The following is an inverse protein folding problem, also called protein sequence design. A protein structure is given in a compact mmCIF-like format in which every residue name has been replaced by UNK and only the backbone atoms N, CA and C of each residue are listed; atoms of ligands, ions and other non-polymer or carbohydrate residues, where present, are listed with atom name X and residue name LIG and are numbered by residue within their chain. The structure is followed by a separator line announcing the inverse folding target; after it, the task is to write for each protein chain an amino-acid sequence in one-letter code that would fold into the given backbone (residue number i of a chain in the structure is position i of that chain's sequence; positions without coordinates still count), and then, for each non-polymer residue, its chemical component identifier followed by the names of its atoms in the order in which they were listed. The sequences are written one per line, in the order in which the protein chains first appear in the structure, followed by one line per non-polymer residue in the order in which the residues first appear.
data_IF_974977531858
#
_entry.id   IF_974977531858
#
_cell.length_a   1.000
_cell.length_b   1.000
_cell.length_c   1.000
_cell.angle_alpha   90.00
_cell.angle_beta   90.00
_cell.angle_gamma   90.00
#
_symmetry.space_group_name_H-M   'P 1'
#
loop_
_entity.id
_entity.type
_entity.pdbx_description
1 polymer ?
#
# COMPACT_ATOMS: atom_id res chain seq x y z
N UNK A 1 -7.32 22.32 27.47
CA UNK A 1 -6.45 21.14 26.72
C UNK A 1 -6.09 21.53 25.80
N UNK A 2 -4.69 21.13 26.13
CA UNK A 2 -3.26 21.70 25.57
C UNK A 2 -3.07 20.23 24.42
N UNK A 3 -3.27 20.14 23.39
CA UNK A 3 -2.51 19.17 22.43
C UNK A 3 -1.14 19.10 22.41
N UNK A 4 -0.36 18.48 22.28
CA UNK A 4 0.58 18.44 22.10
C UNK A 4 0.66 18.79 21.04
N UNK A 5 2.18 19.85 20.76
CA UNK A 5 2.50 20.17 18.86
C UNK A 5 3.61 19.48 18.62
N UNK A 6 3.13 18.61 18.07
CA UNK A 6 4.20 17.64 17.07
C UNK A 6 4.15 18.86 15.46
N UNK A 7 5.39 19.43 15.40
CA UNK A 7 5.16 19.93 14.20
C UNK A 7 5.83 19.39 13.13
N UNK A 8 5.27 19.29 11.94
CA UNK A 8 5.81 18.85 10.98
C UNK A 8 6.19 19.34 10.10
N UNK A 9 7.94 19.32 9.51
CA UNK A 9 8.85 19.89 8.88
C UNK A 9 8.40 19.14 7.16
N UNK A 10 7.59 19.76 6.20
CA UNK A 10 7.21 19.35 4.82
C UNK A 10 8.81 20.13 4.53
N UNK A 11 9.51 19.20 3.82
CA UNK A 11 10.82 19.10 3.26
C UNK A 11 11.02 19.19 1.59
N UNK A 12 10.06 18.32 1.31
CA UNK A 12 9.62 18.29 0.19
C UNK A 12 8.17 18.00 -0.11
N UNK A 13 7.31 18.36 -1.65
CA UNK A 13 6.31 18.34 -2.10
C UNK A 13 5.67 16.61 -1.51
N UNK A 14 6.13 15.71 -1.10
CA UNK A 14 6.47 14.29 -1.21
C UNK A 14 6.86 13.76 0.14
N UNK A 15 7.68 14.52 0.49
CA UNK A 15 8.33 13.77 2.35
C UNK A 15 7.94 14.25 3.88
N UNK A 16 6.93 13.72 4.31
CA UNK A 16 6.39 14.21 5.61
C UNK A 16 7.47 13.79 6.73
N UNK A 17 8.73 14.68 7.28
CA UNK A 17 9.43 14.60 8.41
C UNK A 17 8.57 14.86 10.10
N UNK A 18 8.56 13.90 10.98
CA UNK A 18 7.92 14.06 11.92
C UNK A 18 9.46 14.67 13.37
N UNK A 19 9.23 15.95 13.93
CA UNK A 19 10.38 16.26 14.45
C UNK A 19 9.71 15.85 16.34
N UNK A 20 10.09 14.85 16.65
CA UNK A 20 9.25 14.62 17.87
C UNK A 20 10.08 15.64 18.91
N UNK A 21 9.08 16.80 19.43
CA UNK A 21 9.11 17.58 20.70
C UNK A 21 9.80 16.55 21.81
N UNK A 22 10.56 16.90 22.85
CA UNK A 22 11.11 16.24 23.44
C UNK A 22 10.61 15.94 24.81
N UNK A 23 8.73 15.61 24.72
CA UNK A 23 8.65 15.55 26.06
C UNK A 23 9.01 13.83 26.76
N UNK A 24 9.45 14.10 28.09
CA UNK A 24 9.85 12.77 28.72
C UNK A 24 8.24 12.13 29.34
N UNK A 25 8.28 11.26 28.63
CA UNK A 25 6.81 10.58 29.32
C UNK A 25 6.82 10.36 30.54
N UNK A 26 5.66 11.64 31.87
CA UNK A 26 5.22 10.92 32.65
C UNK A 26 4.25 10.16 32.56
N UNK A 27 4.62 8.89 33.71
CA UNK A 27 4.02 7.77 33.70
C UNK A 27 2.05 7.59 33.46
N UNK A 28 2.02 6.38 32.76
CA UNK A 28 0.48 6.03 32.24
C UNK A 28 -0.27 7.33 31.27
N UNK A 29 0.41 7.55 30.39
CA UNK A 29 -0.14 8.46 28.86
C UNK A 29 -0.54 7.81 28.16
N UNK A 30 -2.01 7.98 27.39
CA UNK A 30 -2.44 7.03 26.48
C UNK A 30 -1.68 7.71 25.45
N UNK A 31 -0.90 6.72 24.22
CA UNK A 31 0.08 6.47 23.37
C UNK A 31 -0.67 7.55 22.34
N UNK A 32 0.15 8.38 21.81
CA UNK A 32 -0.62 9.41 21.06
C UNK A 32 -0.41 8.44 19.66
N UNK A 33 -1.19 8.84 18.56
CA UNK A 33 -1.54 8.48 17.36
C UNK A 33 -1.58 9.16 15.99
N UNK A 34 -0.28 8.99 14.70
CA UNK A 34 -0.49 10.10 13.76
C UNK A 34 -1.19 8.93 12.56
N UNK A 35 -2.10 9.69 12.26
CA UNK A 35 -2.85 8.90 10.78
C UNK A 35 -2.73 9.91 9.90
N UNK A 36 -1.60 9.12 8.89
CA UNK A 36 -1.41 9.78 7.22
C UNK A 36 -2.17 8.55 6.44
N UNK A 37 -2.84 9.47 5.78
CA UNK A 37 -3.87 9.10 4.86
C UNK A 37 -3.61 9.96 3.44
N UNK A 38 -3.64 8.90 2.30
CA UNK A 38 -3.11 9.42 0.90
C UNK A 38 -4.80 9.80 0.40
N UNK A 39 -4.70 10.36 -0.40
CA UNK A 39 -6.54 10.48 -1.00
C UNK A 39 -6.06 9.31 -2.54
N UNK A 40 -7.13 9.38 -3.17
CA UNK A 40 -7.00 9.07 -4.65
C UNK A 40 -6.67 9.93 -5.27
N UNK A 41 -5.30 8.96 -6.12
CA UNK A 41 -4.55 10.26 -7.17
C UNK A 41 -3.52 10.96 -6.49
N UNK A 42 -3.07 10.52 -5.22
CA UNK A 42 -2.00 11.09 -4.44
C UNK A 42 -0.94 9.72 -3.50
N UNK A 43 0.28 10.18 -3.68
CA UNK A 43 1.25 8.80 -2.68
C UNK A 43 2.00 10.26 -2.04
N UNK A 44 2.14 9.62 -0.79
CA UNK A 44 3.45 9.82 0.03
C UNK A 44 4.10 8.96 1.19
N UNK A 45 5.30 9.48 1.77
CA UNK A 45 5.91 9.49 1.97
C UNK A 45 6.30 9.74 3.29
N UNK A 46 6.40 9.03 4.54
CA UNK A 46 6.31 9.05 6.08
C UNK A 46 8.43 8.20 6.52
N UNK A 47 8.73 9.30 7.25
CA UNK A 47 9.88 8.42 8.26
C UNK A 47 9.64 8.71 9.49
N UNK A 48 9.69 7.52 10.08
CA UNK A 48 8.69 6.83 11.67
C UNK A 48 9.54 7.43 12.06
N UNK A 49 9.72 7.11 13.57
CA UNK A 49 10.49 7.59 14.80
C UNK A 49 11.70 7.00 14.89
N UNK A 50 11.77 6.20 14.23
CA UNK A 50 12.73 5.36 14.39
C UNK A 50 13.46 5.19 13.13
N UNK A 51 13.63 5.84 12.39
CA UNK A 51 14.02 5.92 11.10
C UNK A 51 13.36 4.78 9.71
N UNK A 52 12.98 4.41 9.90
CA UNK A 52 11.81 3.18 9.14
C UNK A 52 11.09 4.46 7.99
N UNK A 53 11.49 3.84 6.77
CA UNK A 53 10.77 4.87 6.05
C UNK A 53 9.69 4.00 4.59
N UNK A 54 8.56 4.63 5.34
CA UNK A 54 7.11 4.24 4.55
C UNK A 54 6.53 4.73 3.48
N UNK A 55 6.45 4.29 1.98
CA UNK A 55 5.50 4.89 1.09
C UNK A 55 4.19 4.85 1.03
N UNK A 56 3.42 5.09 0.59
CA UNK A 56 1.73 5.27 1.29
C UNK A 56 1.43 5.35 -0.68
N UNK A 57 0.85 4.85 -1.57
CA UNK A 57 0.39 4.22 -2.70
C UNK A 57 -1.14 4.95 -2.45
N UNK A 58 -2.12 5.37 -3.36
CA UNK A 58 -2.94 5.81 -3.73
C UNK A 58 -3.98 5.00 -2.98
N UNK A 59 -5.13 5.99 -2.34
CA UNK A 59 -5.92 5.78 -1.24
C UNK A 59 -6.07 4.74 0.15
N UNK A 60 -4.72 4.96 0.49
CA UNK A 60 -4.24 3.79 1.19
C UNK A 60 -4.48 5.04 2.63
N UNK A 61 -4.35 4.35 4.27
CA UNK A 61 -4.16 4.91 5.50
C UNK A 61 -2.95 4.41 6.35
N UNK A 62 -1.99 4.84 7.23
CA UNK A 62 -1.06 4.72 7.94
C UNK A 62 -1.00 5.09 9.11
N UNK A 63 -1.99 4.17 10.49
CA UNK A 63 -1.60 4.65 11.39
C UNK A 63 -0.27 4.37 12.26
N UNK A 64 0.10 5.08 13.06
CA UNK A 64 1.63 4.90 14.11
C UNK A 64 1.35 5.96 15.26
N UNK A 65 1.81 5.04 16.35
CA UNK A 65 2.37 5.95 17.44
C UNK A 65 3.52 7.05 17.29
N UNK A 66 3.44 7.83 18.15
CA UNK A 66 4.11 9.42 18.04
C UNK A 66 5.67 8.60 18.41
N UNK A 67 5.63 7.77 19.30
CA UNK A 67 7.11 7.30 19.62
C UNK A 67 6.84 5.42 20.12
N UNK A 68 7.89 4.64 19.49
CA UNK A 68 7.31 3.42 19.56
C UNK A 68 7.96 2.98 20.99
N UNK A 69 7.15 2.02 21.35
CA UNK A 69 7.61 1.13 22.94
C UNK A 69 9.14 0.37 22.70
N UNK A 70 9.41 0.13 24.19
CA UNK A 70 10.70 -0.95 23.94
C UNK A 70 10.33 -2.20 23.58
N UNK A 71 9.03 -3.29 23.44
CA UNK A 71 8.31 -4.42 23.34
C UNK A 71 8.61 -4.48 21.18
N UNK A 72 7.74 -3.53 20.98
CA UNK A 72 7.40 -3.34 19.26
C UNK A 72 7.24 -2.63 19.07
N UNK A 73 7.41 -2.14 17.64
CA UNK A 73 6.88 -0.90 16.71
C UNK A 73 6.08 -1.12 16.12
N UNK A 74 4.98 -0.90 16.37
CA UNK A 74 3.76 -1.74 15.84
C UNK A 74 2.78 -0.10 15.01
N UNK A 75 2.63 -0.24 13.95
CA UNK A 75 1.45 0.21 12.74
C UNK A 75 0.43 -0.10 12.50
N UNK A 76 -0.72 0.28 11.55
CA UNK A 76 -2.03 -0.32 11.11
C UNK A 76 -1.80 0.55 9.95
N UNK A 77 -2.31 -0.55 8.78
CA UNK A 77 -2.02 -0.12 7.48
C UNK A 77 -3.21 -0.65 6.70
N UNK A 78 -3.97 0.26 5.65
CA UNK A 78 -5.20 -0.02 4.84
C UNK A 78 -4.54 0.60 4.06
N UNK A 79 -4.76 -0.24 2.55
CA UNK A 79 -4.51 0.12 1.09
C UNK A 79 -3.08 -0.53 0.44
N UNK A 80 -2.08 -0.03 0.13
CA UNK A 80 -1.01 -0.36 -0.38
C UNK A 80 0.24 0.64 0.45
N UNK A 81 1.45 -0.25 0.72
CA UNK A 81 2.19 0.90 1.54
C UNK A 81 3.69 -0.52 0.56
N UNK A 82 4.59 0.54 0.86
CA UNK A 82 6.19 -0.35 0.71
C UNK A 82 6.90 0.36 1.95
N UNK A 83 7.70 -0.47 2.14
CA UNK A 83 8.40 -0.45 3.64
C UNK A 83 9.72 -0.48 3.42
N UNK A 84 10.59 0.23 4.04
CA UNK A 84 12.22 0.32 4.50
C UNK A 84 12.08 0.14 5.49
N UNK A 85 12.23 -0.66 6.66
CA UNK A 85 12.33 -1.09 8.16
C UNK A 85 13.76 -1.35 8.53
N UNK A 86 14.02 0.04 9.35
CA UNK A 86 15.13 0.07 10.37
C UNK A 86 15.59 -0.98 10.64
N UNK A 87 16.78 -1.56 10.26
CA UNK A 87 17.19 -2.91 11.42
C UNK A 87 17.73 -2.38 12.66
N UNK A 88 15.93 -3.11 13.64
CA UNK A 88 16.62 -3.43 15.04
C UNK A 88 16.00 -4.68 15.73
N UNK A 89 16.66 -5.19 16.80
CA UNK A 89 16.04 -6.30 17.88
C UNK A 89 14.30 -6.01 18.13
N UNK A 90 13.95 -5.27 18.44
CA UNK A 90 12.77 -4.96 18.63
C UNK A 90 12.05 -5.11 17.21
N UNK A 91 11.09 -5.96 17.33
CA UNK A 91 10.48 -6.19 15.71
C UNK A 91 9.16 -4.80 15.22
N UNK A 92 9.33 -4.80 14.52
CA UNK A 92 8.67 -3.85 13.41
C UNK A 92 7.04 -4.60 13.32
N UNK A 93 6.24 -4.39 13.73
CA UNK A 93 4.94 -5.17 13.84
C UNK A 93 3.76 -4.37 12.06
N UNK A 94 3.56 -4.62 11.56
CA UNK A 94 2.33 -4.27 10.72
C UNK A 94 1.10 -4.97 10.60
N UNK A 95 -0.13 -4.13 11.21
CA UNK A 95 -1.06 -4.88 11.26
C UNK A 95 -2.19 -4.53 10.12
N UNK A 96 -2.18 -5.48 9.41
CA UNK A 96 -3.13 -5.68 7.97
C UNK A 96 -4.84 -5.65 8.07
N UNK A 97 -5.24 -4.60 7.79
CA UNK A 97 -6.87 -4.28 7.67
C UNK A 97 -7.12 -5.29 9.30
N UNK A 98 -6.82 -4.80 10.53
CA UNK A 98 -7.17 -5.61 11.78
C UNK A 98 -7.09 -7.27 12.03
N UNK A 99 -6.27 -7.54 10.62
CA UNK A 99 -6.93 -9.35 10.68
C UNK A 99 -5.65 -10.16 10.19
N UNK A 100 -4.62 -9.29 9.74
CA UNK A 100 -3.64 -10.09 9.61
C UNK A 100 -2.18 -9.07 10.18
N UNK A 101 -1.35 -10.13 10.19
CA UNK A 101 0.20 -9.25 11.09
C UNK A 101 1.40 -10.09 10.03
N UNK A 102 2.49 -8.77 10.18
CA UNK A 102 3.55 -8.48 9.18
C UNK A 102 4.29 -8.51 10.20
N UNK A 103 5.43 -9.25 10.56
CA UNK A 103 6.54 -9.10 11.45
C UNK A 103 7.82 -9.02 10.68
N UNK A 104 8.89 -7.87 11.35
CA UNK A 104 10.00 -7.90 10.84
C UNK A 104 11.33 -7.59 11.56
N UNK A 105 12.00 -7.51 11.41
CA UNK A 105 13.49 -6.73 12.61
C UNK A 105 14.30 -5.53 11.44
N UNK A 106 14.19 -5.71 10.21
CA UNK A 106 15.14 -5.26 9.42
C UNK A 106 14.75 -5.55 7.85
N UNK A 107 14.14 -5.18 7.27
CA UNK A 107 13.74 -5.45 5.58
C UNK A 107 12.85 -4.66 4.95
N UNK A 108 12.91 -4.90 3.14
CA UNK A 108 11.96 -4.07 2.23
C UNK A 108 11.20 -5.18 2.28
N UNK A 109 9.91 -4.59 2.20
CA UNK A 109 8.25 -5.58 1.38
C UNK A 109 7.31 -4.08 1.12
N UNK A 110 7.18 -4.96 0.38
CA UNK A 110 5.36 -4.08 -0.07
C UNK A 110 3.79 -4.89 0.24
N UNK A 111 3.31 -4.16 0.93
CA UNK A 111 1.70 -4.51 1.43
C UNK A 111 1.06 -4.39 0.45
N UNK A 112 0.13 -4.87 -0.22
CA UNK A 112 -1.08 -4.71 -0.87
C UNK A 112 -2.74 -5.37 -0.38
N UNK A 113 -3.24 -4.12 0.20
CA UNK A 113 -4.22 -4.52 1.08
C UNK A 113 -5.89 -3.85 1.13
N UNK A 114 -5.95 -3.32 -0.45
CA UNK A 114 -7.19 -2.55 -0.81
C UNK A 114 -8.44 -3.43 -0.12
N UNK A 115 -9.83 -3.25 0.04
CA UNK A 115 -10.75 -3.61 0.50
C UNK A 115 -11.16 -4.08 -0.94
N UNK A 116 -11.19 -2.97 -1.96
CA UNK A 116 -11.87 -3.57 -3.08
C UNK A 116 -11.04 -4.67 -3.95
N UNK A 117 -9.94 -5.42 -3.41
CA UNK A 117 -9.02 -6.33 -4.17
C UNK A 117 -9.38 -7.78 -3.50
N UNK A 118 -9.65 -8.29 -4.49
CA UNK A 118 -9.99 -10.10 -4.12
C UNK A 118 -9.19 -10.53 -3.00
N UNK A 119 -7.72 -10.06 -2.56
CA UNK A 119 -6.31 -10.56 -2.03
C UNK A 119 -6.36 -9.54 -1.14
N UNK A 120 -4.95 -10.08 0.48
CA UNK A 120 -3.79 -8.75 0.54
C UNK A 120 -2.95 -9.98 -0.18
N UNK A 121 -2.11 -9.14 0.07
CA UNK A 121 -0.38 -9.31 -1.10
C UNK A 121 0.57 -8.60 -0.27
N UNK A 122 1.18 -9.73 0.24
CA UNK A 122 2.70 -9.15 1.10
C UNK A 122 3.74 -9.55 -0.01
N UNK A 123 4.76 -8.85 -0.13
CA UNK A 123 6.07 -9.01 -1.04
C UNK A 123 7.24 -9.01 -0.99
N UNK A 124 8.60 -9.69 -0.60
CA UNK A 124 9.51 -9.47 0.19
C UNK A 124 10.89 -9.31 -0.75
N UNK A 125 11.18 -8.43 -0.80
CA UNK A 125 12.66 -7.95 -1.46
C UNK A 125 13.40 -8.13 -0.93
N UNK A 126 13.83 -7.89 0.74
CA UNK A 126 14.93 -8.03 1.54
C UNK A 126 14.53 -8.04 2.99
N UNK A 127 15.53 -8.95 3.28
CA UNK A 127 15.49 -9.61 4.84
C UNK A 127 14.43 -10.62 4.88
N UNK A 128 13.52 -10.58 5.85
CA UNK A 128 13.14 -11.80 6.42
C UNK A 128 11.62 -11.28 6.56
N UNK A 129 10.47 -12.00 6.59
CA UNK A 129 8.72 -11.67 6.58
C UNK A 129 8.36 -13.11 7.39
N UNK A 130 7.64 -12.50 8.76
CA UNK A 130 6.86 -13.54 9.46
C UNK A 130 5.32 -12.83 9.01
N UNK A 131 4.76 -13.77 8.99
CA UNK A 131 3.42 -13.05 8.40
C UNK A 131 2.19 -14.29 9.10
N UNK A 132 1.29 -14.15 10.11
CA UNK A 132 0.66 -14.39 11.44
C UNK A 132 -1.14 -14.31 10.54
N UNK A 133 -2.08 -15.27 10.20
CA UNK A 133 -3.43 -14.65 10.15
C UNK A 133 -3.86 -15.85 10.95
N UNK A 134 -5.13 -15.11 11.95
CA UNK A 134 -5.87 -16.12 12.98
C UNK A 134 -4.62 -16.69 13.65
N UNK A 135 -4.85 -18.54 13.51
CA UNK A 135 -3.57 -19.63 14.21
C UNK A 135 -2.74 -19.96 13.13
N UNK A 136 -2.76 -19.32 12.01
CA UNK A 136 -1.55 -19.81 10.63
C UNK A 136 -0.71 -18.75 10.84
N UNK A 137 0.74 -19.00 10.79
CA UNK A 137 1.93 -18.61 10.41
C UNK A 137 2.90 -19.19 9.43
N UNK A 138 3.48 -18.36 8.97
CA UNK A 138 4.58 -18.71 7.52
C UNK A 138 5.56 -17.43 8.06
N UNK A 139 6.85 -18.18 7.33
CA UNK A 139 7.67 -17.04 7.15
C UNK A 139 8.54 -16.93 5.78
N UNK A 140 8.78 -15.97 5.39
CA UNK A 140 9.11 -15.55 3.95
C UNK A 140 10.45 -15.22 3.71
N UNK A 141 11.04 -15.97 2.50
CA UNK A 141 12.02 -15.49 2.18
C UNK A 141 11.93 -14.41 0.85
N UNK A 142 13.23 -13.95 0.21
CA UNK A 142 13.39 -12.93 0.00
C UNK A 142 13.09 -13.39 -2.20
N UNK A 143 12.20 -12.71 -2.65
CA UNK A 143 11.43 -13.42 -4.11
C UNK A 143 10.40 -13.78 -3.75
N UNK A 144 9.59 -13.79 -2.65
CA UNK A 144 8.57 -14.46 -2.27
C UNK A 144 7.23 -13.77 -2.07
N UNK A 145 5.97 -14.08 -2.75
CA UNK A 145 4.81 -13.21 -2.63
C UNK A 145 3.81 -14.17 -1.53
N UNK A 146 3.42 -13.90 -0.74
CA UNK A 146 2.25 -14.39 0.02
C UNK A 146 0.97 -13.43 -0.17
N UNK A 147 0.03 -14.78 -0.88
CA UNK A 147 -1.62 -14.15 -0.92
C UNK A 147 -2.26 -14.95 0.02
N UNK A 148 -3.10 -13.75 0.73
CA UNK A 148 -4.20 -13.83 1.64
C UNK A 148 -5.34 -13.94 1.47
N UNK A 149 -6.36 -14.78 0.73
CA UNK A 149 -7.72 -15.23 -0.01
C UNK A 149 -8.26 -15.77 1.50
N UNK A 150 -9.78 -15.16 2.04
CA UNK A 150 -10.35 -15.42 2.87
C UNK A 150 -9.26 -15.79 4.30
N UNK A 151 -9.56 -17.06 4.68
CA UNK A 151 -8.19 -17.45 5.67
C UNK A 151 -7.30 -18.21 5.43
N UNK A 152 -6.73 -18.23 4.58
CA UNK A 152 -5.76 -18.72 3.79
C UNK A 152 -4.73 -17.88 3.35
N UNK A 153 -3.55 -19.01 3.35
CA UNK A 153 -2.24 -17.79 3.07
C UNK A 153 -1.82 -19.04 1.82
N UNK A 154 -1.14 -18.46 0.93
CA UNK A 154 -0.50 -18.79 -0.37
C UNK A 154 0.85 -18.44 -0.81
N UNK A 155 2.14 -19.07 -0.72
CA UNK A 155 3.37 -18.35 -1.02
C UNK A 155 3.48 -18.81 -2.81
N UNK A 156 3.85 -17.72 -3.34
CA UNK A 156 4.15 -18.04 -4.67
C UNK A 156 5.47 -17.46 -4.92
N UNK A 157 5.99 -18.23 -5.60
CA UNK A 157 7.16 -17.81 -6.36
C UNK A 157 7.67 -17.43 -7.62
N UNK A 158 8.75 -16.56 -8.22
CA UNK A 158 8.45 -16.50 -9.69
C UNK A 158 7.49 -15.15 -9.90
N UNK A 159 7.44 -14.31 -8.84
CA UNK A 159 6.78 -13.29 -9.07
C UNK A 159 7.71 -11.97 -9.33
N UNK A 160 7.02 -11.09 -10.38
CA UNK A 160 7.72 -10.07 -10.81
C UNK A 160 7.93 -8.91 -9.63
N UNK A 161 8.89 -9.20 -8.68
CA UNK A 161 9.04 -8.26 -8.06
C UNK A 161 9.14 -7.06 -7.93
N UNK A 162 9.97 -6.63 -8.92
CA UNK A 162 10.14 -5.05 -9.51
C UNK A 162 8.70 -4.44 -9.93
N UNK A 163 8.24 -5.20 -10.84
CA UNK A 163 6.67 -5.10 -11.02
C UNK A 163 5.94 -4.70 -10.08
N UNK A 164 5.85 -5.29 -8.95
CA UNK A 164 5.15 -5.03 -7.79
C UNK A 164 5.01 -3.59 -7.14
N UNK A 165 6.71 -3.06 -7.18
CA UNK A 165 7.25 -1.71 -6.48
C UNK A 165 7.26 -1.22 -7.87
N UNK A 166 6.82 -1.07 -8.86
CA UNK A 166 7.52 -0.29 -9.77
C UNK A 166 6.17 0.99 -9.50
N UNK A 167 5.51 1.22 -8.63
CA UNK A 167 4.48 1.95 -8.37
C UNK A 167 4.92 3.03 -7.61
N UNK A 168 6.31 3.17 -6.84
CA UNK A 168 7.06 3.79 -6.09
C UNK A 168 7.90 4.52 -6.95
N UNK A 169 8.30 3.92 -8.42
CA UNK A 169 9.23 5.02 -9.43
C UNK A 169 7.76 5.09 -10.60
N UNK A 170 7.05 5.43 -9.95
CA UNK A 170 5.78 6.29 -11.05
C UNK A 170 5.86 5.72 -12.35
N UNK A 171 5.52 4.22 -12.10
CA UNK A 171 5.22 2.93 -13.03
C UNK A 171 4.20 2.35 -12.58
N UNK A 172 3.29 1.54 -13.16
CA UNK A 172 2.55 0.97 -12.96
C UNK A 172 2.18 -0.41 -14.19
N UNK A 173 2.80 -1.61 -13.84
CA UNK A 173 3.22 -2.70 -14.39
C UNK A 173 1.26 -4.11 -14.37
N UNK A 174 1.37 -4.10 -15.75
CA UNK A 174 0.05 -5.14 -15.83
C UNK A 174 1.01 -6.68 -16.07
N UNK A 175 0.38 -7.74 -15.71
CA UNK A 175 1.01 -8.90 -16.00
C UNK A 175 -0.61 -10.33 -15.77
N UNK A 176 -0.80 -10.44 -16.91
CA UNK A 176 -2.23 -11.44 -16.71
C UNK A 176 -3.64 -10.62 -16.41
N UNK A 177 -3.19 -8.90 -16.16
CA UNK A 177 -4.30 -8.60 -15.45
C UNK A 177 -5.75 -8.67 -16.10
N UNK A 178 -7.01 -8.82 -15.49
CA UNK A 178 -8.22 -8.98 -16.02
C UNK A 178 -8.73 -7.34 -15.74
N UNK A 179 -9.53 -7.36 -16.45
CA UNK A 179 -10.16 -5.54 -16.80
C UNK A 179 -10.31 -4.73 -15.79
N UNK A 180 -11.64 -5.68 -14.76
CA UNK A 180 -11.62 -5.05 -13.16
C UNK A 180 -9.97 -5.05 -12.68
N UNK A 181 -9.48 -5.65 -12.76
CA UNK A 181 -8.04 -5.48 -11.92
C UNK A 181 -7.37 -3.92 -12.02
N UNK A 182 -7.42 -3.65 -13.46
CA UNK A 182 -6.88 -2.54 -14.64
C UNK A 182 -7.94 -1.60 -13.84
N UNK A 183 -9.04 -1.48 -13.80
CA UNK A 183 -9.83 -0.38 -13.55
C UNK A 183 -9.95 0.00 -11.81
N UNK A 184 -9.93 -1.09 -11.30
CA UNK A 184 -9.26 -0.61 -9.83
C UNK A 184 -8.65 0.34 -9.63
N UNK A 185 -7.08 0.11 -10.31
CA UNK A 185 -5.83 0.49 -10.41
C UNK A 185 -6.09 1.91 -10.73
N UNK A 186 -6.74 1.84 -12.62
CA UNK A 186 -6.91 3.62 -12.37
C UNK A 186 -8.17 3.80 -11.61
N UNK A 187 -9.28 3.74 -11.21
CA UNK A 187 -9.93 4.50 -10.29
C UNK A 187 -9.05 4.84 -9.13
N UNK A 188 -8.03 4.07 -8.72
CA UNK A 188 -7.73 4.51 -7.63
C UNK A 188 -6.69 5.80 -7.59
N UNK A 189 -5.67 5.87 -9.00
CA UNK A 189 -4.61 6.54 -9.58
C UNK A 189 -5.15 7.53 -10.12
N UNK A 190 -6.36 7.51 -10.88
CA UNK A 190 -7.07 8.93 -11.17
C UNK A 190 -7.97 8.89 -10.68
N UNK A 191 -8.69 8.88 -9.69
CA UNK A 191 -9.57 9.36 -8.76
C UNK A 191 -10.69 9.48 -10.07
N UNK A 192 -11.12 8.49 -10.74
CA UNK A 192 -12.52 8.02 -11.19
C UNK A 192 -13.25 6.90 -10.64
N UNK A 193 -14.86 7.12 -10.65
CA UNK A 193 -15.62 6.41 -10.39
C UNK A 193 -15.81 5.33 -11.11
N UNK A 194 -15.62 4.25 -11.37
CA UNK A 194 -15.74 3.23 -12.32
C UNK A 194 -17.08 2.32 -12.31
N UNK A 195 -18.15 2.54 -12.89
CA UNK A 195 -19.28 1.43 -13.05
C UNK A 195 -19.29 0.58 -14.32
N UNK A 196 -19.69 -0.62 -13.59
CA UNK A 196 -19.50 -1.60 -15.29
C UNK A 196 -21.11 -1.96 -15.42
N UNK A 197 -21.16 -1.59 -16.82
CA UNK A 197 -22.48 -2.24 -17.23
C UNK A 197 -22.29 -3.53 -17.78
N UNK A 198 -22.77 -4.69 -17.67
CA UNK A 198 -22.83 -5.83 -18.02
C UNK A 198 -21.63 -7.15 -17.29
N UNK A 199 -21.61 -7.76 -18.41
CA UNK A 199 -20.41 -8.73 -17.98
C UNK A 199 -18.81 -8.60 -18.92
N UNK A 200 -17.80 -8.57 -18.49
CA UNK A 200 -16.74 -8.50 -19.23
C UNK A 200 -15.88 -10.01 -19.66
N UNK A 201 -15.57 -10.00 -20.77
CA UNK A 201 -14.80 -11.12 -20.42
C UNK A 201 -13.48 -11.34 -20.18
N UNK A 202 -12.68 -12.61 -19.93
CA UNK A 202 -11.83 -12.73 -19.09
C UNK A 202 -10.56 -12.75 -19.69
N UNK A 203 -10.90 -11.02 -20.17
CA UNK A 203 -9.22 -10.91 -20.86
C UNK A 203 -8.59 -10.46 -20.25
N UNK A 204 -7.00 -10.69 -20.54
CA UNK A 204 -5.50 -10.59 -19.72
C UNK A 204 -5.09 -9.67 -20.51
N UNK A 205 -4.59 -8.35 -19.86
CA UNK A 205 -4.08 -7.47 -20.43
C UNK A 205 -2.30 -7.36 -19.96
N UNK A 206 -1.50 -7.24 -20.99
CA UNK A 206 0.03 -7.14 -20.36
C UNK A 206 0.21 -5.79 -20.77
N UNK A 207 1.11 -5.18 -20.16
CA UNK A 207 1.32 -3.74 -20.81
C UNK A 207 2.65 -3.13 -19.04
N UNK A 208 2.85 -1.68 -19.41
CA UNK A 208 3.18 -0.90 -18.38
C UNK A 208 2.82 0.74 -18.54
N UNK A 209 2.25 1.36 -17.78
CA UNK A 209 1.72 2.66 -17.67
C UNK A 209 3.05 3.81 -17.03
N UNK A 210 3.12 4.78 -17.36
CA UNK A 210 3.80 6.15 -16.86
C UNK A 210 2.47 6.47 -15.82
N UNK A 211 2.36 6.72 -14.85
CA UNK A 211 2.09 7.32 -13.54
C UNK A 211 1.74 8.65 -13.87
N UNK A 212 2.67 9.12 -14.51
CA UNK A 212 2.72 10.35 -15.41
C UNK A 212 2.04 11.05 -16.07
N UNK A 213 1.63 9.64 -17.27
CA UNK A 213 0.76 9.54 -18.11
C UNK A 213 -0.80 10.67 -17.83
N UNK A 214 -1.63 11.14 -18.51
CA UNK A 214 -2.60 11.67 -18.65
C UNK A 214 -4.10 10.40 -18.74
N UNK A 215 -4.78 10.97 -18.19
CA UNK A 215 -6.00 9.65 -18.42
C UNK A 215 -6.47 9.38 -19.74
N UNK A 216 -6.50 10.06 -20.41
CA UNK A 216 -6.81 10.28 -21.92
C UNK A 216 -5.90 9.09 -22.81
N UNK A 217 -4.43 9.25 -22.29
CA UNK A 217 -3.63 8.15 -22.92
C UNK A 217 -4.41 6.73 -22.26
N UNK A 218 -3.84 6.37 -21.52
CA UNK A 218 -4.75 5.26 -20.42
C UNK A 218 -6.20 4.85 -21.34
N UNK A 219 -6.57 5.82 -21.44
CA UNK A 219 -8.56 5.68 -22.25
C UNK A 219 -8.22 5.18 -23.20
N UNK A 220 -7.34 5.42 -24.21
CA UNK A 220 -7.01 4.99 -25.50
C UNK A 220 -6.31 3.73 -25.94
N UNK A 221 -5.10 3.40 -24.60
CA UNK A 221 -5.03 2.45 -24.47
C UNK A 221 -6.10 1.49 -24.03
N UNK A 222 -7.19 1.27 -23.36
CA UNK A 222 -8.32 0.50 -23.15
C UNK A 222 -9.16 0.21 -24.66
N UNK A 223 -9.71 1.59 -25.24
CA UNK A 223 -10.23 1.34 -26.53
C UNK A 223 -9.50 0.34 -27.59
N UNK A 224 -7.70 0.75 -27.81
CA UNK A 224 -7.35 -0.37 -28.60
C UNK A 224 -7.30 -1.63 -27.80
N UNK A 225 -7.96 -1.76 -26.67
CA UNK A 225 -7.92 -3.46 -26.15
C UNK A 225 -9.54 -4.02 -26.43
N UNK A 226 -10.06 -2.77 -27.09
CA UNK A 226 -11.46 -3.23 -27.16
C UNK A 226 -12.40 -3.12 -25.41
N UNK A 227 -11.80 -2.37 -25.20
CA UNK A 227 -12.79 -1.91 -23.78
C UNK A 227 -13.59 -0.59 -24.16
N UNK A 228 -15.42 -0.60 -24.00
CA UNK A 228 -15.97 0.59 -24.27
C UNK A 228 -16.10 1.37 -23.10
N UNK A 229 -15.52 2.45 -23.19
CA UNK A 229 -16.54 3.56 -21.95
C UNK A 229 -17.01 4.85 -22.01
N UNK A 230 -18.01 5.31 -21.36
CA UNK A 230 -18.29 6.80 -21.32
C UNK A 230 -17.87 7.16 -20.26
N UNK A 231 -17.35 8.68 -20.18
CA UNK A 231 -17.21 9.75 -19.39
C UNK A 231 -18.17 10.72 -18.97
N UNK A 232 -18.56 11.04 -17.77
CA UNK A 232 -19.33 11.81 -17.27
C UNK A 232 -18.73 12.52 -15.96
N UNK A 233 -17.87 13.40 -16.20
CA UNK A 233 -16.97 14.20 -15.19
C UNK A 233 -15.65 13.06 -14.49
N UNK A 234 -16.13 12.95 -13.28
CA UNK A 234 -15.02 11.41 -12.37
C UNK A 234 -16.05 10.28 -12.99
N UNK A 235 -16.92 9.73 -13.37
CA UNK A 235 -17.90 8.73 -13.85
C UNK A 235 -17.41 7.96 -15.04
N UNK A 236 -16.72 7.21 -14.84
CA UNK A 236 -16.18 5.94 -16.02
C UNK A 236 -17.20 4.80 -15.78
N UNK A 237 -17.87 5.11 -16.63
CA UNK A 237 -19.03 4.00 -17.33
C UNK A 237 -18.21 2.85 -18.42
N UNK A 238 -18.21 1.68 -18.02
CA UNK A 238 -17.16 0.76 -18.76
C UNK A 238 -18.47 -0.38 -18.86
N UNK A 239 -18.45 -0.82 -20.40
CA UNK A 239 -19.41 -1.06 -21.44
C UNK A 239 -18.43 -2.30 -22.02
N UNK A 240 -19.47 -3.56 -22.11
CA UNK A 240 -18.73 -4.61 -22.49
C UNK A 240 -18.20 -4.69 -24.30
#
# INVERSE_FOLDING_TARGET
TRQGESNILKQDSELLKYQAGSVKPSSETATNYNILSTPRGGEYSVLLPDSTRVWLNAASSLCYPVGFSDKERRVELTGEAYFEVAKNQIPFIVVVNQRSTVQVLGTHFNIMAYDDEPYEATTLLEGKVKITLGVESLVMTPGEQAKITGQSIKVLRDEDIQAVVAWRNGRTFFKDADVPTILRVISRWYDVDVVYQGSFSRRQINGAISRNAPLSELLKILELNKIHFKMDGKKMTVIP
#
